data_IF_045405791325
#
_entry.id   IF_045405791325
#
_cell.length_a   1.000
_cell.length_b   1.000
_cell.length_c   1.000
_cell.angle_alpha   90.00
_cell.angle_beta   90.00
_cell.angle_gamma   90.00
#
_symmetry.space_group_name_H-M   'P 1'
#
loop_
_entity.id
_entity.type
_entity.pdbx_description
1 polymer ?
#
# COMPACT_ATOMS: atom_id res chain seq x y z
N UNK A 1 -14.29 -10.57 -18.31
CA UNK A 1 -15.40 -9.96 -17.65
C UNK A 1 -14.71 -8.43 -17.37
N UNK A 2 -15.34 -7.64 -18.26
CA UNK A 2 -15.42 -6.02 -17.83
C UNK A 2 -15.67 -5.74 -16.29
N UNK A 3 -14.14 -5.61 -15.93
CA UNK A 3 -13.87 -4.88 -14.36
C UNK A 3 -14.47 -3.62 -14.17
N UNK A 4 -15.15 -3.42 -13.17
CA UNK A 4 -16.27 -2.31 -12.74
C UNK A 4 -15.78 -1.65 -11.54
N UNK A 5 -15.33 -0.68 -11.68
CA UNK A 5 -15.36 0.34 -10.37
C UNK A 5 -16.48 0.32 -9.92
N UNK A 6 -16.48 -0.23 -7.94
CA UNK A 6 -17.70 -0.69 -7.51
C UNK A 6 -17.46 0.86 -6.41
N UNK A 7 -18.35 1.73 -5.91
CA UNK A 7 -18.05 2.78 -4.93
C UNK A 7 -18.98 2.29 -3.85
N UNK A 8 -18.39 2.35 -2.29
CA UNK A 8 -19.16 1.72 -1.58
C UNK A 8 -20.14 2.85 -1.09
N UNK A 9 -20.85 2.61 -1.02
CA UNK A 9 -22.06 3.69 -0.54
C UNK A 9 -22.09 4.59 0.71
N UNK A 10 -22.34 5.53 0.85
CA UNK A 10 -22.29 6.21 2.37
C UNK A 10 -23.30 5.68 3.57
N UNK A 11 -24.08 5.39 3.15
CA UNK A 11 -25.28 4.62 3.92
C UNK A 11 -24.01 3.21 4.02
N UNK A 12 -23.63 2.28 3.77
CA UNK A 12 -22.66 1.13 3.87
C UNK A 12 -21.94 1.48 5.52
N UNK A 13 -20.91 2.57 4.66
CA UNK A 13 -19.82 3.05 6.03
C UNK A 13 -20.43 3.96 7.23
N UNK A 14 -21.95 4.51 6.95
CA UNK A 14 -22.55 4.67 8.02
C UNK A 14 -22.88 3.53 8.78
N UNK A 15 -23.65 2.23 8.49
CA UNK A 15 -23.65 0.76 8.83
C UNK A 15 -22.54 0.39 9.77
N UNK A 16 -21.32 0.41 8.83
CA UNK A 16 -20.30 0.14 9.59
C UNK A 16 -19.80 1.11 11.16
N UNK A 17 -20.04 2.41 11.29
CA UNK A 17 -20.09 2.82 12.26
C UNK A 17 -20.89 2.84 13.21
N UNK A 18 -22.33 2.54 12.98
CA UNK A 18 -23.05 1.91 13.88
C UNK A 18 -23.04 0.44 14.61
N UNK A 19 -22.04 -0.32 13.75
CA UNK A 19 -21.49 -1.76 14.39
C UNK A 19 -20.51 -1.33 15.23
N UNK A 20 -19.55 -0.09 14.99
CA UNK A 20 -18.73 0.01 16.08
C UNK A 20 -19.09 0.76 16.99
N UNK A 21 -20.36 1.49 16.94
CA UNK A 21 -21.19 1.86 18.60
C UNK A 21 -21.72 0.68 18.83
N UNK A 22 -22.12 -0.73 18.62
CA UNK A 22 -22.61 -1.74 19.10
C UNK A 22 -21.02 -2.77 19.57
N UNK A 23 -20.08 -2.89 19.06
CA UNK A 23 -18.95 -3.21 19.77
C UNK A 23 -18.50 -2.26 20.10
N UNK A 24 -18.59 -1.58 20.73
CA UNK A 24 -18.26 -0.38 21.92
C UNK A 24 -18.88 -0.46 23.29
N UNK A 25 -19.93 -1.05 23.12
CA UNK A 25 -21.22 -1.18 24.43
C UNK A 25 -20.85 -2.79 24.45
N UNK A 26 -20.36 -3.74 23.42
CA UNK A 26 -19.57 -5.07 24.13
C UNK A 26 -18.23 -4.99 24.85
N UNK A 27 -17.26 -4.36 24.60
CA UNK A 27 -15.99 -4.53 24.65
C UNK A 27 -16.05 -3.14 26.16
N UNK A 28 -17.23 -2.58 26.39
CA UNK A 28 -17.19 -1.99 27.34
C UNK A 28 -17.50 -2.87 28.69
N UNK A 29 -18.63 -3.75 28.48
CA UNK A 29 -19.23 -4.16 29.31
C UNK A 29 -18.55 -4.62 30.78
N UNK A 30 -17.51 -5.10 30.34
CA UNK A 30 -16.16 -5.56 31.44
C UNK A 30 -15.75 -4.76 32.61
N UNK A 31 -16.16 -3.45 32.36
CA UNK A 31 -15.91 -2.23 33.28
C UNK A 31 -14.36 -1.67 32.90
N UNK A 32 -13.48 -2.42 32.00
CA UNK A 32 -12.36 -1.40 31.85
C UNK A 32 -12.05 -1.19 30.23
N UNK A 33 -10.64 -0.68 30.79
CA UNK A 33 -10.68 0.42 29.10
C UNK A 33 -10.56 -1.11 28.14
N UNK A 34 -10.79 -1.41 26.79
CA UNK A 34 -10.30 -1.84 25.91
C UNK A 34 -9.07 -1.72 25.44
N UNK A 35 -7.84 -2.76 25.04
CA UNK A 35 -6.92 -2.06 24.32
C UNK A 35 -6.86 -3.06 23.57
N UNK A 36 -5.80 -2.50 21.89
CA UNK A 36 -5.78 -2.93 20.56
C UNK A 36 -4.60 -2.87 20.26
N UNK A 37 -3.91 -3.66 19.52
CA UNK A 37 -2.56 -3.55 19.17
C UNK A 37 -2.38 -3.82 17.73
N UNK A 38 -1.93 -2.31 17.06
CA UNK A 38 -1.86 -2.61 15.46
C UNK A 38 -0.69 -2.82 15.03
N UNK A 39 -0.26 -4.15 14.59
CA UNK A 39 1.14 -4.42 13.45
C UNK A 39 1.10 -3.87 12.39
N UNK A 40 1.99 -3.35 11.86
CA UNK A 40 2.47 -3.23 10.42
C UNK A 40 3.81 -3.84 10.02
N UNK A 41 3.41 -4.52 8.76
CA UNK A 41 4.39 -5.50 8.44
C UNK A 41 4.28 -5.06 6.61
N UNK A 42 5.11 -3.47 6.50
CA UNK A 42 4.40 -3.55 4.69
C UNK A 42 5.72 -2.50 4.16
N UNK A 43 4.52 -1.50 3.45
CA UNK A 43 4.77 -0.49 2.55
C UNK A 43 3.98 0.70 3.23
N UNK A 44 4.21 2.40 2.29
CA UNK A 44 3.60 3.20 2.92
C UNK A 44 2.05 2.95 2.65
N UNK A 45 1.56 2.28 1.87
CA UNK A 45 0.28 1.36 1.98
C UNK A 45 -0.37 1.26 2.93
N UNK A 46 0.71 -0.15 3.65
CA UNK A 46 -0.64 -0.92 4.29
C UNK A 46 -0.54 0.45 5.86
N UNK A 47 0.81 1.15 5.80
CA UNK A 47 0.49 2.01 6.90
C UNK A 47 -0.70 3.26 7.01
N UNK A 48 -0.74 3.16 6.06
CA UNK A 48 -2.33 4.27 5.54
C UNK A 48 -3.29 3.25 5.72
N UNK A 49 -3.56 2.01 5.48
CA UNK A 49 -4.26 0.89 5.59
C UNK A 49 -4.69 0.68 7.11
N UNK A 50 -3.37 0.64 7.93
CA UNK A 50 -3.36 0.59 9.35
C UNK A 50 -3.94 1.71 10.08
N UNK A 51 -3.99 2.69 10.06
CA UNK A 51 -4.75 4.16 9.90
C UNK A 51 -6.12 3.96 10.04
N UNK A 52 -6.67 3.90 8.74
CA UNK A 52 -7.86 3.16 9.02
C UNK A 52 -8.24 2.11 10.13
N UNK A 53 -8.03 1.22 10.45
CA UNK A 53 -7.68 0.23 11.01
C UNK A 53 -7.69 0.64 12.36
N UNK A 54 -7.27 1.55 13.10
CA UNK A 54 -7.18 2.45 14.27
C UNK A 54 -8.00 3.18 14.14
N UNK A 55 -8.38 3.53 12.95
CA UNK A 55 -9.86 4.72 13.48
C UNK A 55 -10.86 3.88 13.44
N UNK A 56 -10.96 2.65 12.88
CA UNK A 56 -12.47 2.28 13.47
C UNK A 56 -12.11 1.11 14.95
N UNK A 57 -11.06 1.07 15.31
CA UNK A 57 -11.26 0.64 17.37
C UNK A 57 -11.52 1.62 17.94
N UNK A 58 -10.39 2.83 17.29
CA UNK A 58 -10.89 3.83 18.08
C UNK A 58 -12.36 4.50 18.20
N UNK A 59 -12.63 4.66 17.44
CA UNK A 59 -14.65 4.45 17.30
C UNK A 59 -15.42 3.38 18.05
N UNK A 60 -14.97 2.40 17.95
CA UNK A 60 -15.00 1.16 18.45
C UNK A 60 -14.87 1.26 20.30
N UNK A 61 -14.34 2.24 20.50
CA UNK A 61 -13.43 2.63 21.98
C UNK A 61 -12.14 2.32 22.65
N UNK A 62 -11.53 1.24 21.85
CA UNK A 62 -9.95 0.94 22.04
C UNK A 62 -9.08 1.67 22.21
N UNK A 63 -8.52 1.87 23.02
CA UNK A 63 -7.07 2.83 23.61
C UNK A 63 -5.85 1.54 22.93
N UNK A 64 -4.68 2.36 22.48
CA UNK A 64 -3.86 1.43 22.20
C UNK A 64 -2.67 0.96 22.46
N UNK A 65 -1.89 -0.10 22.47
CA UNK A 65 -0.93 -0.51 23.68
C UNK A 65 -0.06 -1.20 22.19
N UNK A 66 1.36 -1.32 22.91
CA UNK A 66 2.27 -2.05 22.17
C UNK A 66 2.35 -3.22 23.29
N UNK A 67 2.36 -3.95 24.14
CA UNK A 67 2.34 -5.31 25.12
C UNK A 67 1.04 -5.96 24.10
N UNK A 68 1.35 -7.25 23.45
CA UNK A 68 0.91 -8.10 23.21
C UNK A 68 -0.53 -8.56 24.53
N UNK A 69 0.40 -8.78 25.60
CA UNK A 69 -0.58 -9.61 26.65
C UNK A 69 -1.85 -9.04 27.33
N UNK A 70 -0.83 -7.30 26.66
CA UNK A 70 -2.67 -6.52 27.40
C UNK A 70 -3.60 -6.24 26.33
N UNK A 71 -3.43 -6.75 25.45
CA UNK A 71 -4.14 -6.29 23.90
C UNK A 71 -5.48 -7.30 24.07
N UNK A 72 -6.58 -6.20 23.88
CA UNK A 72 -7.75 -7.68 23.67
C UNK A 72 -8.14 -8.17 22.36
N UNK A 73 -7.65 -6.56 21.32
CA UNK A 73 -7.64 -7.21 19.46
C UNK A 73 -6.13 -6.97 18.80
N UNK A 74 -5.50 -7.76 18.55
CA UNK A 74 -4.34 -7.67 17.84
C UNK A 74 -4.77 -7.84 16.26
N UNK A 75 -4.16 -6.46 15.82
CA UNK A 75 -4.27 -6.60 13.72
C UNK A 75 -2.64 -7.05 13.36
N UNK A 76 -2.34 -7.69 12.93
CA UNK A 76 -1.24 -7.77 12.15
C UNK A 76 -1.34 -7.26 10.51
N UNK A 77 -0.91 -6.23 10.27
CA UNK A 77 -1.22 -5.51 8.60
C UNK A 77 -0.27 -6.18 7.95
N UNK A 78 -0.35 -6.74 6.83
CA UNK A 78 0.76 -7.93 6.46
C UNK A 78 1.50 -7.56 4.61
N UNK A 79 2.08 -7.86 3.90
CA UNK A 79 2.50 -7.32 2.84
C UNK A 79 3.21 -8.31 2.41
N UNK A 80 2.97 -8.43 0.87
CA UNK A 80 2.96 -9.54 -0.29
C UNK A 80 4.43 -9.35 -0.63
N UNK A 81 4.90 -8.03 -0.71
CA UNK A 81 6.19 -7.73 -1.62
C UNK A 81 7.73 -8.45 -1.25
N UNK A 82 7.75 -8.79 0.10
CA UNK A 82 8.82 -9.22 0.88
C UNK A 82 8.69 -11.05 1.29
N UNK A 83 9.96 -11.06 1.03
CA UNK A 83 9.87 -12.79 1.54
C UNK A 83 10.05 -12.80 3.02
N UNK A 84 10.67 -11.85 3.30
CA UNK A 84 10.86 -11.87 5.04
C UNK A 84 10.07 -11.54 5.52
N UNK A 85 8.90 -10.77 5.13
CA UNK A 85 7.95 -10.72 5.75
C UNK A 85 6.87 -11.87 6.27
N UNK A 86 7.12 -12.38 5.35
CA UNK A 86 6.17 -13.69 5.34
C UNK A 86 6.22 -14.59 6.67
N UNK A 87 7.37 -14.94 6.34
CA UNK A 87 8.28 -15.64 7.44
C UNK A 87 8.31 -14.93 8.99
N UNK A 88 8.60 -13.83 8.92
CA UNK A 88 8.39 -12.80 10.01
C UNK A 88 6.78 -12.89 10.83
N UNK A 89 6.15 -12.57 9.72
CA UNK A 89 4.73 -12.50 10.16
C UNK A 89 4.40 -13.82 10.93
N UNK A 90 4.68 -14.74 10.56
CA UNK A 90 3.88 -16.21 10.73
C UNK A 90 4.72 -16.51 11.65
N UNK A 91 6.44 -16.46 12.26
CA UNK A 91 6.63 -16.44 13.63
C UNK A 91 5.81 -15.66 14.79
N UNK A 92 5.81 -14.35 14.12
CA UNK A 92 5.01 -14.19 14.72
C UNK A 92 3.69 -13.90 15.37
N UNK A 93 2.96 -14.59 14.81
CA UNK A 93 1.64 -15.21 14.55
C UNK A 93 1.42 -16.57 15.60
N UNK A 94 2.91 -17.37 15.60
CA UNK A 94 3.20 -18.02 16.48
C UNK A 94 3.27 -17.88 17.58
N UNK A 95 3.75 -16.93 17.65
CA UNK A 95 4.41 -16.37 19.30
C UNK A 95 3.01 -15.51 20.30
N UNK A 96 1.88 -15.14 19.21
CA UNK A 96 0.84 -14.49 20.11
C UNK A 96 0.27 -16.06 20.69
N UNK A 97 0.33 -17.55 20.40
CA UNK A 97 -0.05 -18.68 21.28
C UNK A 97 -0.26 -18.58 22.65
N UNK A 98 0.82 -17.62 23.35
CA UNK A 98 1.48 -17.58 24.27
C UNK A 98 0.11 -16.15 25.59
N UNK A 99 -0.32 -15.38 24.55
CA UNK A 99 -0.76 -14.36 24.73
C UNK A 99 -2.09 -14.91 24.73
N UNK A 100 -2.53 -15.77 23.60
CA UNK A 100 -3.90 -15.93 23.59
C UNK A 100 -4.39 -17.47 24.64
N UNK A 101 -3.16 -18.21 25.11
CA UNK A 101 -3.38 -19.26 26.24
C UNK A 101 -3.36 -18.72 27.46
N UNK A 102 -3.10 -17.00 27.73
CA UNK A 102 -3.68 -16.40 28.82
C UNK A 102 -4.71 -15.07 28.77
N UNK A 103 -5.05 -15.03 28.01
CA UNK A 103 -6.48 -14.53 27.34
C UNK A 103 -7.17 -15.01 26.80
N UNK A 104 -7.99 -16.41 26.65
CA UNK A 104 -8.83 -17.47 25.48
C UNK A 104 -9.54 -16.52 24.35
N UNK A 105 -9.82 -14.77 25.14
CA UNK A 105 -10.74 -13.89 24.53
C UNK A 105 -10.26 -13.06 23.59
N UNK A 106 -8.96 -12.90 23.74
CA UNK A 106 -8.24 -11.97 22.63
C UNK A 106 -8.59 -12.18 21.72
N UNK A 107 -8.74 -11.45 20.19
CA UNK A 107 -9.50 -12.12 18.98
C UNK A 107 -7.67 -11.11 18.18
N UNK A 108 -7.38 -12.00 17.64
CA UNK A 108 -6.09 -11.94 16.42
C UNK A 108 -6.61 -11.89 15.24
N UNK A 109 -6.34 -10.59 14.81
CA UNK A 109 -6.34 -10.96 13.05
C UNK A 109 -5.27 -10.54 12.42
N UNK A 110 -5.02 -10.89 11.03
CA UNK A 110 -4.45 -10.81 10.24
C UNK A 110 -5.00 -10.05 9.17
N UNK A 111 -4.56 -9.62 8.31
CA UNK A 111 -4.61 -8.69 7.16
C UNK A 111 -3.98 -7.98 6.48
N UNK A 112 -4.23 -7.45 4.89
CA UNK A 112 -3.66 -7.36 4.24
C UNK A 112 -2.95 -7.82 2.87
N UNK A 113 -2.08 -7.51 2.17
CA UNK A 113 -2.25 -7.78 0.96
C UNK A 113 -1.38 -9.62 1.15
N UNK A 114 -0.33 -9.49 2.33
CA UNK A 114 -0.37 -10.92 2.31
C UNK A 114 -1.33 -12.06 2.74
N UNK A 115 -2.09 -11.90 4.02
CA UNK A 115 -3.88 -12.68 3.94
C UNK A 115 -4.85 -12.93 2.48
N UNK A 116 -4.74 -11.80 1.33
CA UNK A 116 -5.36 -11.83 0.38
C UNK A 116 -4.31 -12.87 -0.58
N UNK A 117 -3.45 -13.69 -0.22
CA UNK A 117 -3.09 -14.77 -1.37
C UNK A 117 -3.89 -16.16 -0.47
N UNK A 118 -4.60 -16.96 -1.38
CA UNK A 118 -5.32 -18.12 -0.91
C UNK A 118 -4.44 -19.14 -0.12
N UNK A 119 -2.90 -19.38 -0.67
CA UNK A 119 -2.05 -20.06 0.06
C UNK A 119 -1.77 -19.58 1.52
N UNK A 120 -1.75 -18.53 1.75
CA UNK A 120 -1.28 -18.07 3.07
C UNK A 120 -2.46 -18.16 3.99
N UNK A 121 -3.82 -18.15 3.37
CA UNK A 121 -5.21 -18.12 4.27
C UNK A 121 -5.24 -19.24 4.17
N UNK A 122 -5.25 -20.09 3.40
CA UNK A 122 -5.07 -21.68 3.58
C UNK A 122 -4.10 -22.15 4.69
N UNK A 123 -3.11 -21.34 4.88
CA UNK A 123 -1.78 -22.09 6.14
C UNK A 123 -2.52 -21.35 7.61
N UNK A 124 -2.96 -20.33 7.47
CA UNK A 124 -3.49 -19.33 8.54
C UNK A 124 -4.58 -20.66 8.88
N UNK A 125 -5.76 -20.72 7.90
CA UNK A 125 -6.78 -21.59 8.86
C UNK A 125 -6.46 -23.32 9.31
N UNK A 126 -5.33 -23.78 8.52
CA UNK A 126 -5.22 -24.94 8.87
C UNK A 126 -3.98 -24.80 9.99
N UNK A 127 -2.64 -24.18 10.15
CA UNK A 127 -1.74 -24.30 10.94
C UNK A 127 -1.60 -23.52 12.10
N UNK A 128 -2.30 -22.04 12.09
CA UNK A 128 -2.82 -21.01 12.97
C UNK A 128 -3.98 -21.16 13.39
N UNK A 129 -4.55 -21.92 14.37
CA UNK A 129 -6.09 -22.26 15.31
C UNK A 129 -6.38 -20.66 15.81
N UNK A 130 -5.18 -19.89 16.54
CA UNK A 130 -5.52 -19.32 17.72
C UNK A 130 -5.65 -17.74 16.54
N UNK A 131 -5.80 -17.65 15.02
CA UNK A 131 -5.85 -16.90 14.28
C UNK A 131 -7.64 -16.52 14.01
N UNK A 132 -8.18 -15.14 14.83
CA UNK A 132 -9.57 -15.58 14.42
C UNK A 132 -10.54 -14.83 13.23
N UNK A 133 -9.88 -13.84 12.86
CA UNK A 133 -10.03 -12.99 11.50
C UNK A 133 -8.84 -13.02 10.69
N UNK A 134 -9.10 -13.09 9.11
CA UNK A 134 -8.46 -12.75 8.05
C UNK A 134 -9.27 -12.69 7.36
N UNK A 135 -8.42 -11.03 6.77
CA UNK A 135 -9.09 -10.48 5.32
C UNK A 135 -8.11 -9.53 4.37
N UNK A 136 -8.53 -9.75 3.58
CA UNK A 136 -7.59 -8.81 2.01
C UNK A 136 -8.24 -7.09 2.35
N UNK A 137 -7.35 -6.43 1.81
CA UNK A 137 -7.33 -5.25 1.32
C UNK A 137 -8.58 -4.68 1.22
N UNK A 138 -9.32 -5.83 0.20
CA UNK A 138 -10.48 -5.04 -0.34
C UNK A 138 -11.87 -5.01 0.26
N UNK A 139 -11.72 -5.71 2.12
CA UNK A 139 -12.37 -6.06 2.64
C UNK A 139 -12.42 -5.05 4.14
N UNK A 140 -11.76 -3.94 4.07
CA UNK A 140 -11.08 -3.10 5.27
C UNK A 140 -12.07 -2.63 5.67
N UNK A 141 -13.06 -1.97 4.70
CA UNK A 141 -13.88 -1.48 4.73
C UNK A 141 -15.11 -2.14 5.42
N UNK A 142 -15.04 -3.04 5.47
CA UNK A 142 -15.86 -4.19 6.35
C UNK A 142 -15.24 -4.26 7.51
N UNK A 143 -14.05 -3.88 7.75
CA UNK A 143 -13.66 -4.28 9.26
C UNK A 143 -14.13 -4.78 10.82
N UNK A 144 -15.51 -3.75 10.94
CA UNK A 144 -16.75 -3.41 11.99
C UNK A 144 -17.57 -4.95 11.86
N UNK A 145 -18.04 -5.33 10.61
CA UNK A 145 -18.99 -6.47 10.60
C UNK A 145 -18.31 -7.60 10.66
N UNK A 146 -17.02 -7.58 10.22
CA UNK A 146 -15.53 -8.66 10.42
C UNK A 146 -15.83 -9.22 11.54
N UNK A 147 -15.56 -8.59 12.49
CA UNK A 147 -14.79 -8.25 13.85
C UNK A 147 -16.28 -8.82 14.90
N UNK A 148 -17.42 -8.02 14.38
CA UNK A 148 -18.59 -8.04 14.97
C UNK A 148 -18.98 -9.92 14.71
N UNK A 149 -18.74 -10.18 13.68
CA UNK A 149 -18.81 -11.82 13.50
C UNK A 149 -18.18 -12.64 13.80
N UNK A 150 -16.87 -12.29 14.32
CA UNK A 150 -15.94 -13.21 15.30
C UNK A 150 -16.67 -13.46 16.94
N UNK A 151 -16.71 -11.79 17.03
CA UNK A 151 -17.07 -11.76 18.52
C UNK A 151 -18.94 -12.18 18.96
N UNK A 152 -19.58 -12.44 17.99
CA UNK A 152 -21.02 -12.68 18.71
C UNK A 152 -21.22 -14.34 17.84
N UNK A 153 -20.51 -14.55 16.90
CA UNK A 153 -20.96 -15.97 16.58
C UNK A 153 -19.83 -16.97 16.91
N UNK A 154 -18.75 -16.53 17.90
CA UNK A 154 -17.77 -17.25 17.86
C UNK A 154 -16.90 -18.00 17.51
N UNK A 155 -16.52 -17.76 15.66
CA UNK A 155 -16.23 -18.68 15.09
C UNK A 155 -15.33 -17.37 13.75
N UNK A 156 -14.23 -18.43 13.50
CA UNK A 156 -13.34 -17.89 12.80
C UNK A 156 -13.34 -17.29 11.40
N UNK A 157 -13.50 -15.82 10.97
CA UNK A 157 -13.75 -15.56 10.09
C UNK A 157 -12.50 -15.48 8.75
N UNK A 158 -12.93 -15.91 7.32
CA UNK A 158 -11.88 -15.90 6.70
C UNK A 158 -12.42 -14.94 5.39
N UNK A 159 -12.22 -13.49 5.40
CA UNK A 159 -12.89 -12.78 4.05
C UNK A 159 -11.73 -12.07 3.17
N UNK A 160 -11.28 -13.45 1.98
CA UNK A 160 -10.31 -12.86 1.02
C UNK A 160 -11.00 -13.22 -0.54
N UNK A 161 -12.52 -12.37 -0.89
CA UNK A 161 -12.70 -12.62 -1.72
C UNK A 161 -11.62 -12.38 -2.92
N UNK A 162 -12.44 -12.49 -3.81
CA UNK A 162 -11.41 -12.01 -5.17
C UNK A 162 -11.58 -9.94 -5.00
N UNK A 163 -10.63 -9.90 -5.45
CA UNK A 163 -10.68 -8.27 -5.90
C UNK A 163 -12.01 -7.49 -6.59
N UNK A 164 -12.87 -7.32 -6.05
CA UNK A 164 -13.97 -6.66 -6.04
C UNK A 164 -14.18 -5.03 -7.10
N UNK A 165 -12.90 -4.56 -6.88
CA UNK A 165 -12.80 -3.12 -7.46
C UNK A 165 -13.26 -1.90 -6.35
N UNK A 166 -14.00 -2.10 -5.23
CA UNK A 166 -14.45 -1.42 -4.45
C UNK A 166 -13.39 -0.26 -3.82
N UNK A 167 -13.88 0.95 -3.90
CA UNK A 167 -13.57 2.50 -3.24
C UNK A 167 -14.63 2.88 -1.88
N UNK A 168 -13.85 2.82 -0.73
CA UNK A 168 -14.56 3.38 -0.01
C UNK A 168 -14.38 4.63 0.98
N UNK A 169 -14.84 5.76 0.83
CA UNK A 169 -14.71 6.86 1.80
C UNK A 169 -15.35 7.12 2.94
N UNK A 170 -14.97 8.50 3.77
CA UNK A 170 -15.51 8.24 4.92
C UNK A 170 -15.19 7.21 5.81
N UNK A 171 -13.92 6.38 5.92
CA UNK A 171 -13.41 5.13 6.68
C UNK A 171 -12.66 6.65 7.72
N UNK A 172 -12.96 6.26 9.02
CA UNK A 172 -12.19 7.33 10.40
C UNK A 172 -10.61 6.59 10.17
N UNK A 173 -10.15 7.59 10.33
CA UNK A 173 -8.52 7.34 10.35
C UNK A 173 -8.15 7.97 11.78
N UNK A 174 -6.61 6.90 12.28
CA UNK A 174 -6.24 7.45 13.65
C UNK A 174 -4.68 7.39 13.16
N UNK A 175 -4.24 8.54 12.89
CA UNK A 175 -2.64 9.07 12.73
C UNK A 175 -1.94 9.64 13.87
N UNK A 176 -0.44 8.18 13.86
CA UNK A 176 0.33 8.30 14.94
C UNK A 176 0.78 9.94 14.75
N UNK A 177 1.10 10.38 13.51
CA UNK A 177 2.05 11.46 13.26
C UNK A 177 1.75 12.68 13.44
N UNK A 178 2.18 13.73 13.71
CA UNK A 178 1.90 15.48 13.91
C UNK A 178 2.82 15.72 12.47
N UNK A 179 3.68 15.46 11.79
CA UNK A 179 4.74 16.07 10.68
C UNK A 179 4.05 15.75 9.70
N UNK A 180 4.21 14.38 9.17
CA UNK A 180 3.98 13.41 7.77
C UNK A 180 2.66 12.64 8.01
N UNK A 181 1.79 12.89 6.97
CA UNK A 181 0.62 12.20 6.28
C UNK A 181 0.59 11.35 5.34
N UNK A 182 -0.08 10.07 5.13
CA UNK A 182 -0.08 9.22 3.83
C UNK A 182 -2.21 9.56 3.31
N UNK A 183 -1.98 10.36 2.69
CA UNK A 183 -3.23 9.72 1.54
C UNK A 183 -2.95 8.88 0.15
N UNK A 184 -4.03 8.16 0.53
CA UNK A 184 -4.32 7.25 -0.69
C UNK A 184 -5.07 7.93 -1.65
N UNK A 185 -4.44 7.94 -2.88
CA UNK A 185 -5.21 8.57 -4.21
C UNK A 185 -5.80 7.88 -4.68
N UNK A 186 -5.04 6.36 -4.80
CA UNK A 186 -5.57 5.34 -5.72
C UNK A 186 -5.35 4.20 -5.19
N UNK A 187 -5.95 2.94 -5.64
CA UNK A 187 -5.73 1.57 -5.28
C UNK A 187 -5.48 0.53 -6.25
N UNK A 188 -4.94 -0.63 -6.11
CA UNK A 188 -4.48 -1.18 -7.69
C UNK A 188 -3.44 -1.00 -8.33
N UNK A 189 -2.93 -1.86 -9.75
CA UNK A 189 -2.12 -1.63 -10.91
C UNK A 189 -2.19 -2.49 -11.82
N UNK A 190 -2.90 -1.77 -13.52
CA UNK A 190 -3.10 -2.16 -14.25
C UNK A 190 -1.83 -3.02 -14.89
N UNK A 191 -0.72 -2.77 -14.85
CA UNK A 191 0.72 -3.00 -15.32
C UNK A 191 1.15 -4.32 -15.63
N UNK A 192 0.60 -4.85 -14.70
CA UNK A 192 1.19 -6.28 -14.56
C UNK A 192 2.67 -6.97 -14.83
N UNK A 193 3.19 -6.27 -14.58
CA UNK A 193 4.75 -6.47 -14.55
C UNK A 193 4.64 -7.98 -13.82
N UNK A 194 5.58 -8.47 -14.94
CA UNK A 194 5.97 -10.53 -14.42
C UNK A 194 5.81 -10.73 -13.14
N UNK A 195 6.85 -9.94 -12.46
CA UNK A 195 7.33 -9.99 -11.00
C UNK A 195 6.54 -9.61 -9.53
N UNK A 196 5.15 -8.45 -10.45
CA UNK A 196 4.81 -8.25 -9.42
C UNK A 196 3.43 -8.73 -8.98
N UNK A 197 2.96 -8.85 -7.31
CA UNK A 197 1.95 -9.50 -6.91
C UNK A 197 0.74 -8.51 -7.22
N UNK A 198 1.16 -7.34 -6.80
CA UNK A 198 0.18 -6.13 -6.68
C UNK A 198 -1.46 -5.91 -7.81
N UNK A 199 -1.15 -6.53 -8.65
CA UNK A 199 -2.36 -6.59 -9.60
C UNK A 199 -3.42 -7.83 -8.71
N UNK A 200 -2.82 -8.78 -8.29
CA UNK A 200 -3.29 -10.15 -7.68
C UNK A 200 -4.04 -9.74 -6.11
N UNK A 201 -3.29 -8.98 -5.10
CA UNK A 201 -3.75 -8.83 -4.12
C UNK A 201 -4.40 -7.35 -3.93
N UNK A 202 -4.03 -6.02 -4.85
CA UNK A 202 -4.86 -5.21 -4.76
C UNK A 202 -6.02 -4.85 -5.61
N UNK A 203 -5.65 -6.13 -6.57
CA UNK A 203 -6.84 -5.61 -7.88
C UNK A 203 -6.37 -4.45 -9.09
N UNK A 204 -7.26 -4.25 -9.50
CA UNK A 204 -6.89 -3.41 -10.88
C UNK A 204 -6.80 -1.68 -10.22
N UNK A 205 -6.59 -1.08 -10.94
CA UNK A 205 -6.79 0.32 -10.70
C UNK A 205 -8.05 1.03 -10.57
N UNK A 206 -8.26 1.88 -9.62
CA UNK A 206 -9.47 2.54 -8.78
C UNK A 206 -8.59 3.78 -8.12
N UNK A 207 -8.92 5.07 -8.75
CA UNK A 207 -8.48 6.56 -8.17
C UNK A 207 -9.95 6.75 -7.87
N UNK A 208 -9.52 7.51 -6.91
CA UNK A 208 -10.65 8.58 -5.39
C UNK A 208 -10.72 9.37 -6.31
N UNK A 209 -12.26 9.73 -5.97
CA UNK A 209 -12.60 11.06 -6.66
C UNK A 209 -11.94 12.53 -6.00
N UNK A 210 -11.24 13.54 -6.95
CA UNK A 210 -10.34 14.28 -6.49
C UNK A 210 -10.86 15.12 -5.63
N UNK A 211 -12.61 15.62 -5.75
CA UNK A 211 -12.72 16.00 -4.47
C UNK A 211 -12.86 15.66 -2.97
N UNK A 212 -12.75 14.48 -3.01
CA UNK A 212 -12.16 13.43 -1.56
C UNK A 212 -10.81 13.61 -1.20
N UNK A 213 -10.00 13.80 -1.82
CA UNK A 213 -8.68 13.76 -2.07
C UNK A 213 -8.74 15.18 -1.49
N UNK A 214 -8.74 16.16 -2.27
CA UNK A 214 -8.96 17.56 -2.02
C UNK A 214 -9.44 18.01 -0.64
N UNK A 215 -10.30 17.51 -0.11
CA UNK A 215 -11.04 17.60 1.17
C UNK A 215 -10.21 17.05 2.39
N UNK A 216 -9.41 16.08 2.38
CA UNK A 216 -8.94 14.93 3.15
C UNK A 216 -7.52 15.79 3.23
N UNK A 217 -7.07 16.57 2.20
CA UNK A 217 -5.59 17.29 2.30
C UNK A 217 -6.09 18.69 3.29
N UNK A 218 -7.08 18.79 2.44
CA UNK A 218 -7.44 19.98 3.54
C UNK A 218 -7.60 20.30 4.86
N UNK A 219 -8.27 19.08 5.32
CA UNK A 219 -7.80 18.45 6.31
C UNK A 219 -7.12 18.29 7.47
N UNK A 220 -5.98 17.48 6.49
CA UNK A 220 -4.25 17.45 7.27
C UNK A 220 -3.44 18.59 7.09
N UNK A 221 -3.98 19.72 6.58
CA UNK A 221 -3.48 21.08 6.63
C UNK A 221 -3.75 21.17 7.47
N UNK A 222 -5.29 21.68 8.27
CA UNK A 222 -6.17 22.56 8.78
C UNK A 222 -5.69 21.63 10.44
N UNK A 223 -5.17 20.63 10.53
CA UNK A 223 -4.80 19.43 11.83
C UNK A 223 -2.91 19.82 11.89
N UNK A 224 -2.27 20.37 10.94
CA UNK A 224 -1.20 20.73 11.24
C UNK A 224 -0.10 19.86 10.37
N UNK A 225 -0.58 18.88 9.60
CA UNK A 225 1.04 18.17 8.76
C UNK A 225 1.15 18.73 8.17
N UNK A 226 2.97 18.88 7.85
CA UNK A 226 3.15 19.38 7.10
C UNK A 226 3.79 18.57 5.85
N UNK A 227 4.20 17.21 5.93
CA UNK A 227 4.61 16.58 4.64
C UNK A 227 3.22 15.22 4.65
N UNK A 228 2.31 15.95 3.12
CA UNK A 228 1.99 15.17 2.91
C UNK A 228 1.81 13.79 1.38
N UNK A 229 2.27 12.88 1.98
CA UNK A 229 2.72 11.80 0.69
C UNK A 229 1.57 11.39 0.07
N UNK A 230 1.48 11.66 -1.17
CA UNK A 230 0.34 10.90 -1.99
C UNK A 230 0.74 9.71 -2.38
N UNK A 231 -0.39 8.43 -2.25
CA UNK A 231 -0.41 7.33 -2.25
C UNK A 231 -0.67 6.50 -3.34
N UNK A 232 -0.01 5.77 -4.17
CA UNK A 232 -0.87 4.96 -4.83
C UNK A 232 0.23 3.72 -5.10
N UNK A 233 -0.21 2.50 -6.12
CA UNK A 233 0.35 1.27 -6.82
C UNK A 233 1.13 2.02 -8.09
N UNK A 234 0.53 2.99 -8.75
CA UNK A 234 1.41 3.69 -9.90
C UNK A 234 0.84 4.80 -9.70
N UNK A 235 1.13 6.07 -8.96
CA UNK A 235 0.28 7.17 -9.26
C UNK A 235 0.08 8.33 -10.18
N UNK A 236 0.99 7.94 -11.54
CA UNK A 236 1.26 8.45 -12.91
C UNK A 236 0.15 8.00 -13.78
N UNK A 237 -1.09 7.02 -13.08
CA UNK A 237 -2.41 6.53 -14.28
C UNK A 237 -3.76 7.14 -13.60
N UNK A 238 -3.60 7.66 -12.30
CA UNK A 238 -4.38 8.62 -11.93
C UNK A 238 -5.41 9.07 -12.50
N UNK A 239 -6.92 8.80 -12.18
CA UNK A 239 -7.90 9.60 -13.02
C UNK A 239 -8.07 8.37 -14.03
N UNK A 240 -7.80 7.63 -14.88
CA UNK A 240 -8.16 6.70 -16.34
C UNK A 240 -9.25 6.42 -16.17
N UNK A 241 -9.46 5.71 -14.41
CA UNK A 241 -10.84 5.35 -14.52
C UNK A 241 -11.52 5.34 -14.15
N UNK A 242 -11.63 7.22 -13.90
CA UNK A 242 -13.10 8.29 -13.59
C UNK A 242 -13.58 8.50 -15.43
N UNK A 243 -14.58 8.74 -15.32
CA UNK A 243 -15.91 10.09 -15.96
C UNK A 243 -15.08 10.94 -16.25
N UNK A 244 -14.04 11.53 -15.45
CA UNK A 244 -14.08 13.24 -15.67
C UNK A 244 -12.83 13.26 -15.65
N UNK A 245 -12.22 14.35 -17.19
CA UNK A 245 -11.00 14.63 -17.73
C UNK A 245 -10.10 15.10 -16.69
N UNK A 246 -9.34 14.26 -15.59
CA UNK A 246 -8.71 14.42 -14.71
C UNK A 246 -7.51 13.62 -14.77
N UNK A 247 -6.34 13.93 -14.19
CA UNK A 247 -5.30 13.46 -13.74
C UNK A 247 -4.42 13.79 -13.07
N UNK A 248 -3.09 13.05 -12.54
CA UNK A 248 -2.09 13.34 -11.52
C UNK A 248 -1.53 14.56 -11.79
N UNK A 249 -1.35 14.79 -12.64
CA UNK A 249 -1.04 16.45 -12.77
C UNK A 249 -2.13 17.27 -12.19
N UNK A 250 -3.14 17.34 -12.69
CA UNK A 250 -4.46 18.44 -12.67
C UNK A 250 -4.75 18.11 -10.55
N UNK A 251 -4.44 16.87 -10.00
CA UNK A 251 -4.97 16.74 -8.60
C UNK A 251 -3.15 17.50 -8.04
N UNK A 252 -2.54 16.95 -8.46
CA UNK A 252 -0.67 17.96 -7.55
C UNK A 252 -1.70 19.30 -8.19
N UNK A 253 -1.76 20.07 -8.89
CA UNK A 253 -2.36 21.59 -8.88
C UNK A 253 -3.11 22.25 -8.27
N UNK A 254 -4.62 20.55 -7.71
CA UNK A 254 -5.33 21.28 -6.89
C UNK A 254 -4.79 20.83 -5.38
N UNK A 255 -3.99 20.36 -5.10
CA UNK A 255 -3.47 19.94 -3.86
C UNK A 255 -3.12 21.27 -3.25
N UNK A 256 -2.05 21.81 -4.45
CA UNK A 256 -1.05 22.86 -4.14
C UNK A 256 -1.79 24.07 -3.91
N UNK A 257 -2.96 23.94 -4.52
CA UNK A 257 -3.64 25.78 -4.11
C UNK A 257 -4.63 25.11 -2.78
N UNK A 258 -4.05 24.51 -1.87
CA UNK A 258 -4.83 24.42 -0.62
C UNK A 258 -3.44 25.75 0.50
N UNK A 259 -4.49 26.84 1.01
CA UNK A 259 -4.13 27.39 1.62
C UNK A 259 -2.67 26.38 2.74
N UNK A 260 -1.34 26.84 3.16
CA UNK A 260 -0.93 26.43 3.80
C UNK A 260 0.44 26.37 3.95
N UNK A 261 1.34 25.90 4.91
CA UNK A 261 2.62 25.75 4.55
C UNK A 261 2.69 23.83 4.73
N UNK A 262 3.12 23.57 3.81
CA UNK A 262 3.34 21.72 3.77
C UNK A 262 3.79 21.60 2.53
N UNK A 263 4.25 20.42 2.56
CA UNK A 263 4.97 19.85 1.45
C UNK A 263 4.19 18.80 0.54
N UNK A 264 4.20 18.49 -0.74
CA UNK A 264 3.45 17.34 -1.45
C UNK A 264 4.40 16.34 -1.63
N UNK A 265 4.43 15.02 -1.83
CA UNK A 265 5.22 14.02 -2.22
C UNK A 265 4.36 12.58 -2.78
N UNK A 266 4.99 12.14 -3.63
CA UNK A 266 4.19 11.04 -3.75
C UNK A 266 5.52 10.01 -4.28
N UNK A 267 4.47 8.38 -4.21
CA UNK A 267 5.81 7.57 -4.54
C UNK A 267 4.72 6.63 -5.55
N UNK A 268 5.85 5.54 -6.18
CA UNK A 268 4.88 4.73 -7.59
C UNK A 268 4.72 5.33 -8.14
N UNK A 269 5.51 5.81 -8.75
CA UNK A 269 5.60 6.31 -10.31
C UNK A 269 6.32 5.34 -11.41
N UNK A 270 5.65 5.21 -12.82
CA UNK A 270 5.73 4.36 -13.36
C UNK A 270 6.38 4.79 -15.08
N UNK A 271 7.66 4.51 -15.76
CA UNK A 271 7.90 5.33 -16.74
C UNK A 271 7.25 5.27 -18.05
N UNK A 272 6.31 4.30 -17.55
CA UNK A 272 5.38 4.32 -19.51
C UNK A 272 4.17 5.24 -19.07
N UNK A 273 3.96 5.69 -17.77
CA UNK A 273 2.67 6.51 -17.60
C UNK A 273 3.37 8.12 -16.94
N UNK A 274 4.48 8.30 -16.67
CA UNK A 274 5.00 9.59 -16.27
C UNK A 274 4.65 10.66 -17.71
N UNK A 275 4.25 11.78 -17.56
CA UNK A 275 4.20 12.76 -18.87
C UNK A 275 4.97 14.14 -18.80
N UNK A 276 4.66 14.92 -19.64
CA UNK A 276 5.70 15.86 -19.83
C UNK A 276 4.69 17.26 -18.78
N UNK A 277 3.07 16.59 -18.57
CA UNK A 277 2.18 17.15 -17.92
C UNK A 277 2.81 17.12 -17.05
N UNK A 278 2.98 16.21 -15.88
CA UNK A 278 2.97 16.07 -14.71
C UNK A 278 4.37 16.97 -14.50
N UNK A 279 5.54 16.48 -15.07
CA UNK A 279 6.76 17.18 -14.68
C UNK A 279 6.77 18.84 -14.55
N UNK A 280 5.51 19.46 -15.52
CA UNK A 280 5.40 21.15 -15.65
C UNK A 280 4.78 20.98 -14.43
N UNK A 281 4.04 20.61 -14.24
CA UNK A 281 3.11 20.59 -13.10
C UNK A 281 4.21 20.36 -11.45
N UNK A 282 4.75 19.41 -11.49
CA UNK A 282 5.97 19.50 -10.59
C UNK A 282 6.72 20.85 -10.12
N UNK A 283 7.27 21.18 -11.41
CA UNK A 283 7.94 22.87 -11.56
C UNK A 283 7.35 23.69 -11.15
N UNK A 284 5.79 23.98 -11.64
CA UNK A 284 4.84 25.02 -11.30
C UNK A 284 4.37 24.84 -9.72
N UNK A 285 4.46 23.60 -9.09
CA UNK A 285 3.61 23.57 -7.60
C UNK A 285 4.48 24.06 -6.63
N UNK A 286 4.90 25.00 -5.85
CA UNK A 286 5.33 25.51 -5.16
C UNK A 286 5.49 24.56 -4.25
N UNK A 287 4.51 24.54 -3.51
CA UNK A 287 4.51 22.93 -2.33
C UNK A 287 4.67 21.68 -2.80
N UNK A 288 4.76 20.91 -4.61
CA UNK A 288 5.37 20.16 -4.60
C UNK A 288 6.84 19.90 -4.73
N UNK A 289 7.77 18.87 -4.07
CA UNK A 289 8.73 18.15 -3.57
C UNK A 289 9.26 18.23 -5.11
N UNK A 290 10.46 18.86 -5.19
CA UNK A 290 11.35 18.37 -7.13
C UNK A 290 11.84 16.79 -6.27
N UNK A 291 11.26 15.81 -6.20
CA UNK A 291 11.36 14.51 -5.71
C UNK A 291 11.14 13.17 -6.41
N UNK A 292 11.51 12.39 -7.02
CA UNK A 292 10.90 11.36 -8.23
C UNK A 292 11.42 10.30 -7.45
N UNK A 293 10.46 8.89 -7.31
CA UNK A 293 11.28 7.76 -7.71
C UNK A 293 10.33 7.04 -8.85
N UNK A 294 11.36 7.15 -9.77
CA UNK A 294 10.90 6.38 -10.87
C UNK A 294 11.84 5.29 -11.37
N UNK A 295 11.60 4.04 -11.23
CA UNK A 295 11.95 2.66 -10.99
C UNK A 295 12.24 2.26 -12.67
N UNK A 296 13.68 2.24 -13.05
CA UNK A 296 13.69 2.04 -14.42
C UNK A 296 13.64 0.02 -14.62
N UNK A 297 14.29 -0.20 -13.36
CA UNK A 297 14.17 -2.48 -13.60
C UNK A 297 15.46 -2.54 -13.82
N UNK A 298 15.59 -2.54 -15.11
CA UNK A 298 16.89 -2.51 -16.01
C UNK A 298 17.36 -1.93 -16.86
N UNK A 299 17.78 -1.82 -17.64
CA UNK A 299 18.96 -0.82 -18.80
C UNK A 299 18.79 -1.76 -20.06
N UNK A 300 18.23 -3.06 -20.00
CA UNK A 300 17.99 -3.51 -21.31
C UNK A 300 16.53 -3.86 -22.04
N UNK A 301 16.07 -3.68 -22.97
CA UNK A 301 14.99 -3.42 -23.64
C UNK A 301 14.12 -5.11 -23.71
N UNK A 302 15.04 -6.00 -24.10
CA UNK A 302 14.61 -6.93 -24.20
C UNK A 302 14.11 -7.67 -23.32
N UNK A 303 15.07 -7.41 -21.47
CA UNK A 303 14.37 -7.45 -19.92
C UNK A 303 13.49 -6.68 -19.58
N UNK A 304 13.45 -5.43 -19.92
CA UNK A 304 12.23 -4.78 -19.75
C UNK A 304 10.79 -4.77 -20.40
N UNK A 305 11.04 -5.55 -21.53
CA UNK A 305 9.79 -6.40 -22.77
C UNK A 305 9.72 -7.60 -21.48
N UNK A 306 10.62 -8.50 -21.03
CA UNK A 306 10.44 -9.74 -20.56
C UNK A 306 9.51 -9.45 -19.23
N UNK A 307 10.08 -8.32 -18.38
CA UNK A 307 9.45 -7.78 -17.27
C UNK A 307 8.07 -6.92 -17.52
N UNK A 308 7.32 -6.96 -18.89
CA UNK A 308 6.18 -6.43 -19.25
C UNK A 308 6.27 -4.93 -18.37
N UNK A 309 7.10 -4.43 -18.77
CA UNK A 309 7.51 -2.87 -18.61
C UNK A 309 6.84 -1.73 -19.50
N UNK A 310 6.74 -2.09 -20.57
CA UNK A 310 5.92 -1.20 -21.85
C UNK A 310 6.93 -0.03 -21.89
N UNK A 311 8.44 0.31 -22.08
CA UNK A 311 9.20 1.39 -21.98
C UNK A 311 10.14 0.56 -22.88
N UNK A 312 11.39 1.54 -23.66
CA UNK A 312 12.42 1.56 -23.24
C UNK A 312 13.30 1.68 -22.72
N UNK A 313 14.99 1.77 -22.79
CA UNK A 313 15.66 2.23 -22.26
C UNK A 313 15.70 3.97 -22.61
N UNK A 314 15.89 4.32 -24.02
CA UNK A 314 16.02 5.27 -24.97
C UNK A 314 14.71 6.00 -24.21
N UNK A 315 13.59 5.81 -24.01
CA UNK A 315 12.39 6.61 -23.30
C UNK A 315 12.42 7.10 -22.17
N UNK A 316 13.42 6.16 -20.74
CA UNK A 316 13.55 6.58 -19.60
C UNK A 316 14.48 7.36 -19.54
N UNK A 317 15.52 7.60 -20.42
CA UNK A 317 16.70 8.26 -20.54
C UNK A 317 15.94 9.96 -21.09
N UNK A 318 14.64 9.66 -21.58
CA UNK A 318 14.24 11.36 -22.52
C UNK A 318 13.53 11.48 -21.56
N UNK A 319 13.22 10.81 -20.47
CA UNK A 319 11.97 10.79 -19.80
C UNK A 319 12.49 11.86 -18.39
N UNK A 320 13.91 11.29 -18.51
CA UNK A 320 14.81 11.77 -17.22
C UNK A 320 15.50 12.85 -16.97
N UNK A 321 16.04 13.51 -19.02
CA UNK A 321 16.55 14.34 -19.43
C UNK A 321 15.32 15.66 -18.97
N UNK A 322 14.05 15.48 -20.40
CA UNK A 322 12.82 15.84 -19.70
C UNK A 322 12.52 16.77 -18.44
N UNK A 323 12.78 15.85 -17.27
CA UNK A 323 12.20 16.38 -16.34
C UNK A 323 13.55 17.36 -15.43
N UNK A 324 14.34 16.91 -15.59
CA UNK A 324 15.13 17.64 -15.41
C UNK A 324 15.46 19.51 -16.06
N UNK A 325 14.59 19.56 -17.63
CA UNK A 325 14.83 20.58 -17.55
C UNK A 325 13.85 21.37 -17.08
N UNK A 326 12.81 20.57 -16.85
CA UNK A 326 11.46 21.52 -16.10
C UNK A 326 12.06 21.38 -14.19
N UNK A 327 13.04 20.33 -13.82
CA UNK A 327 13.51 20.64 -12.58
C UNK A 327 15.39 20.52 -12.49
N UNK A 328 15.68 21.24 -12.65
CA UNK A 328 17.01 20.78 -12.42
C UNK A 328 17.83 20.41 -11.45
N UNK A 329 17.26 20.69 -10.38
CA UNK A 329 17.40 20.29 -8.63
C UNK A 329 16.65 19.03 -8.49
N UNK A 330 15.93 18.57 -9.00
CA UNK A 330 15.71 17.03 -8.96
C UNK A 330 15.98 15.69 -8.39
N UNK A 331 15.57 15.18 -7.56
CA UNK A 331 16.18 14.40 -6.56
C UNK A 331 15.51 12.96 -7.37
N UNK A 332 16.15 12.39 -7.94
CA UNK A 332 15.74 11.10 -8.54
C UNK A 332 15.98 9.72 -8.22
N UNK A 333 15.15 9.22 -7.92
CA UNK A 333 15.95 8.26 -7.23
C UNK A 333 15.07 6.61 -8.20
N UNK A 334 15.57 5.22 -7.81
CA UNK A 334 15.30 4.71 -8.84
C UNK A 334 15.15 3.02 -8.28
N UNK A 335 14.80 2.05 -8.80
CA UNK A 335 15.36 0.69 -8.22
C UNK A 335 15.75 -0.06 -10.14
N UNK A 336 16.36 -1.29 -9.58
CA UNK A 336 17.02 -2.29 -10.15
C UNK A 336 16.99 -3.38 -10.07
N UNK A 337 16.12 -4.40 -11.03
CA UNK A 337 16.09 -6.11 -10.59
C UNK A 337 17.45 -6.32 -10.93
N UNK A 338 18.42 -7.14 -10.40
CA UNK A 338 19.65 -7.75 -10.95
C UNK A 338 19.26 -9.36 -10.87
N UNK A 339 20.06 -10.01 -12.26
CA UNK A 339 20.01 -11.62 -12.43
C UNK A 339 18.11 -11.61 -12.52
N UNK A 340 17.17 -11.07 -13.21
CA UNK A 340 16.36 -11.35 -13.84
C UNK A 340 16.55 -12.21 -14.79
N UNK A 341 14.88 -13.78 -14.56
CA UNK A 341 15.37 -15.01 -15.57
C UNK A 341 15.41 -14.67 -16.72
N UNK A 342 16.64 -14.88 -17.51
CA UNK A 342 16.81 -15.26 -18.49
C UNK A 342 18.11 -13.91 -18.67
N UNK A 343 18.27 -13.34 -17.70
CA UNK A 343 19.11 -12.28 -17.85
C UNK A 343 20.64 -12.25 -18.16
N UNK A 344 21.39 -11.80 -18.80
CA UNK A 344 22.86 -12.31 -19.37
C UNK A 344 23.40 -11.30 -19.13
N UNK A 345 24.89 -11.57 -18.51
CA UNK A 345 26.06 -11.07 -18.37
C UNK A 345 26.09 -9.40 -18.78
N UNK A 346 25.69 -9.54 -20.59
CA UNK A 346 25.86 -8.32 -21.65
C UNK A 346 24.38 -7.43 -20.87
N UNK A 347 23.12 -7.88 -20.91
CA UNK A 347 22.46 -7.37 -20.71
C UNK A 347 22.32 -6.30 -19.82
N UNK A 348 23.25 -7.13 -18.57
CA UNK A 348 23.59 -6.33 -17.24
C UNK A 348 24.29 -5.24 -17.32
N UNK A 349 25.15 -5.31 -18.33
CA UNK A 349 26.46 -4.38 -18.61
C UNK A 349 25.66 -3.04 -19.45
N UNK A 350 24.43 -3.44 -20.08
CA UNK A 350 23.56 -2.43 -20.25
C UNK A 350 22.94 -1.75 -19.46
N UNK A 351 22.31 -2.07 -18.19
CA UNK A 351 21.92 -1.57 -16.55
C UNK A 351 22.65 -0.94 -16.46
N UNK A 352 24.19 -1.73 -16.26
CA UNK A 352 25.43 -1.17 -15.49
C UNK A 352 25.49 0.63 -16.17
N UNK A 353 25.66 0.32 -17.68
CA UNK A 353 26.23 1.76 -18.54
C UNK A 353 25.01 2.52 -18.51
N UNK A 354 23.74 2.19 -18.42
CA UNK A 354 22.54 3.38 -17.78
C UNK A 354 22.74 4.07 -16.63
N UNK A 355 23.74 3.35 -15.48
CA UNK A 355 23.56 3.89 -13.93
C UNK A 355 24.33 4.85 -14.32
N UNK A 356 25.37 4.55 -15.14
CA UNK A 356 26.41 5.59 -15.43
C UNK A 356 26.30 7.21 -16.09
N UNK A 357 24.99 6.56 -17.37
CA UNK A 357 24.49 7.08 -18.08
C UNK A 357 23.86 8.81 -17.52
N UNK A 358 23.14 8.59 -16.13
CA UNK A 358 22.02 9.17 -15.60
C UNK A 358 23.08 9.48 -14.07
N UNK A 359 23.91 10.81 -13.74
CA UNK A 359 24.43 10.93 -12.56
C UNK A 359 23.41 11.99 -11.95
N UNK A 360 23.80 11.74 -10.32
CA UNK A 360 23.03 11.86 -9.30
C UNK A 360 21.41 11.47 -9.38
N UNK A 361 21.23 10.16 -10.04
CA UNK A 361 20.65 8.97 -9.36
C UNK A 361 20.80 7.72 -7.91
N UNK A 362 20.01 8.28 -6.81
CA UNK A 362 20.05 6.96 -5.78
C UNK A 362 19.49 6.23 -6.13
N UNK A 363 19.60 4.86 -6.47
CA UNK A 363 19.96 3.70 -6.79
C UNK A 363 20.29 2.75 -6.05
N UNK A 364 18.71 1.89 -5.61
CA UNK A 364 18.72 0.52 -5.35
C UNK A 364 18.69 -0.95 -6.03
N UNK A 365 19.59 -1.45 -6.01
CA UNK A 365 19.97 -2.82 -6.45
C UNK A 365 18.90 -3.64 -5.68
N UNK A 366 17.95 -4.55 -6.32
CA UNK A 366 17.86 -5.84 -5.99
C UNK A 366 18.15 -6.96 -6.55
N UNK A 367 18.64 -8.21 -6.22
CA UNK A 367 18.79 -9.53 -6.51
C UNK A 367 17.90 -10.86 -6.39
N UNK A 368 17.46 -11.13 -7.35
CA UNK A 368 16.78 -12.51 -6.93
C UNK A 368 17.80 -13.39 -6.68
N UNK A 369 17.41 -14.70 -5.64
CA UNK A 369 18.51 -15.80 -4.90
C UNK A 369 18.44 -16.50 -6.19
N UNK A 370 19.11 -17.00 -6.89
CA UNK A 370 18.85 -18.22 -7.28
C UNK A 370 19.07 -19.10 -7.07
N UNK A 371 18.16 -19.98 -6.39
CA UNK A 371 17.64 -21.28 -5.35
C UNK A 371 17.29 -22.11 -6.37
N UNK A 372 17.53 -23.43 -6.45
CA UNK A 372 17.22 -24.45 -7.52
C UNK A 372 15.96 -24.53 -7.45
N UNK A 373 15.20 -24.74 -6.42
CA UNK A 373 14.22 -25.48 -6.05
C UNK A 373 12.53 -24.59 -6.40
N UNK A 374 12.38 -23.86 -7.29
CA UNK A 374 11.18 -23.27 -8.06
C UNK A 374 10.59 -23.65 -9.12
N UNK A 375 10.34 -24.91 -9.39
CA UNK A 375 9.62 -25.17 -10.64
C UNK A 375 8.01 -25.87 -9.55
N UNK A 376 7.62 -24.19 -9.14
CA UNK A 376 5.84 -24.32 -8.77
C UNK A 376 5.89 -23.09 -8.68
N UNK A 377 5.28 -22.00 -9.40
CA UNK A 377 4.30 -20.86 -8.41
C UNK A 377 4.54 -19.94 -7.73
N UNK A 378 5.89 -19.40 -7.13
CA UNK A 378 6.06 -18.14 -6.26
C UNK A 378 7.35 -17.82 -6.54
N UNK A 379 7.70 -16.28 -6.96
CA UNK A 379 9.04 -15.98 -7.12
C UNK A 379 8.97 -14.92 -6.34
N UNK A 380 9.80 -14.85 -5.17
CA UNK A 380 10.18 -14.02 -4.26
C UNK A 380 11.65 -13.05 -4.56
N UNK A 381 11.25 -12.06 -4.06
CA UNK A 381 12.58 -10.95 -4.53
C UNK A 381 13.06 -10.58 -3.10
N UNK A 382 14.26 -10.39 -2.67
CA UNK A 382 14.95 -9.92 -1.40
C UNK A 382 16.40 -10.46 -1.46
N UNK A 383 17.06 -9.88 -2.27
CA UNK A 383 18.28 -9.06 -1.35
C UNK A 383 18.41 -7.78 -1.67
N UNK A 384 18.63 -6.72 -0.60
CA UNK A 384 19.17 -4.97 -0.86
C UNK A 384 20.55 -4.99 -0.24
N UNK A 385 21.35 -4.67 -1.45
CA UNK A 385 22.40 -4.09 -1.50
C UNK A 385 22.02 -2.93 -1.49
N UNK A 386 22.57 -1.89 -0.62
CA UNK A 386 22.96 -0.41 -0.52
C UNK A 386 24.20 0.16 -0.99
N UNK A 387 24.79 0.93 -2.06
CA UNK A 387 25.42 1.14 -2.55
C UNK A 387 26.11 2.68 -2.26
#
# INVERSE_FOLDING_TARGET
MSYQRVEIPESDIQRQLDICAQLRAHFSAGGRQPLAMVDTYGCQQNEADSEKLRGYLRAMGFDFTQDEFAADVVVMNTCAVREHAETRVFGNVGALTHTKARNPEQIIAVCGCMAQQEHVAEKLKKSYRIVDLVFGPHELWRFPELLRSVCTEHRRVFAIDPADGSVAEGIPQQRDGSVKAWLSIMYGCNNFCTYCIVPYVRGRERSRHPEEIVREARELVAAGYKDITLLGQNVDSYGRDLDEDVDFADLIRSINAIPGDFVIRFMSSHPKDATEKLFRAMAECEKCAHQMHLPVQSGNDRVLHAMNRGYTREKYLAQVALARQYMPDLVLTTDIIVGFPGETDAEFQDTLSLVVTVPGVMMRMMSRSTSPLASAGSSSCSQMATL
#
